data_IF_962478884840
#
_entry.id   IF_962478884840
#
_cell.length_a   1.000
_cell.length_b   1.000
_cell.length_c   1.000
_cell.angle_alpha   90.00
_cell.angle_beta   90.00
_cell.angle_gamma   90.00
#
_symmetry.space_group_name_H-M   'P 1'
#
loop_
_entity.id
_entity.type
_entity.pdbx_description
1 polymer ?
#
# COMPACT_ATOMS: atom_id res chain seq x y z
N UNK A 1 -6.65 1.54 -44.33
CA UNK A 1 -5.70 1.93 -43.34
C UNK A 1 -4.86 2.70 -42.96
N UNK A 2 -5.01 4.01 -43.18
CA UNK A 2 -3.78 4.81 -42.86
C UNK A 2 -3.62 5.32 -41.52
N UNK A 3 -2.08 5.10 -41.35
CA UNK A 3 -1.51 5.44 -40.18
C UNK A 3 -1.65 6.34 -39.37
N UNK A 4 -1.88 6.94 -37.54
CA UNK A 4 -2.10 8.27 -37.91
C UNK A 4 -0.10 8.25 -37.31
N UNK A 5 0.30 9.63 -37.24
CA UNK A 5 1.41 9.78 -37.03
C UNK A 5 2.01 9.87 -35.96
N UNK A 6 3.05 9.08 -34.76
CA UNK A 6 3.06 8.98 -33.41
C UNK A 6 3.59 10.48 -33.34
N UNK A 7 2.93 11.01 -31.83
CA UNK A 7 3.28 12.14 -30.94
C UNK A 7 4.16 11.74 -29.97
N UNK A 8 5.25 12.44 -30.61
CA UNK A 8 6.66 13.01 -29.80
C UNK A 8 6.49 13.90 -28.83
N UNK A 9 7.54 13.76 -27.62
CA UNK A 9 7.41 14.99 -26.50
C UNK A 9 8.78 15.05 -25.98
N UNK A 10 9.06 15.90 -26.57
CA UNK A 10 10.15 16.59 -26.14
C UNK A 10 10.36 17.77 -25.06
N UNK A 11 10.44 17.22 -23.69
CA UNK A 11 10.60 18.49 -22.70
C UNK A 11 8.86 18.84 -21.87
N UNK A 12 8.49 17.97 -22.04
CA UNK A 12 6.89 18.15 -21.37
C UNK A 12 5.93 19.31 -22.61
N UNK A 13 6.98 19.05 -23.55
CA UNK A 13 6.12 19.97 -24.75
C UNK A 13 5.32 19.18 -26.19
N UNK A 14 4.42 19.68 -26.64
CA UNK A 14 3.89 18.76 -27.46
C UNK A 14 4.23 19.62 -29.03
N UNK A 15 4.63 18.99 -30.25
CA UNK A 15 5.09 19.22 -31.15
C UNK A 15 4.50 20.66 -31.84
N UNK A 16 2.96 20.99 -31.54
CA UNK A 16 2.00 22.00 -31.69
C UNK A 16 2.63 23.33 -31.21
N UNK A 17 3.17 23.10 -30.01
CA UNK A 17 3.40 24.65 -29.30
C UNK A 17 5.16 24.95 -29.19
N UNK A 18 5.34 23.76 -29.85
CA UNK A 18 7.21 24.27 -30.60
C UNK A 18 6.72 25.12 -31.68
N UNK A 19 6.08 24.84 -32.83
CA UNK A 19 5.94 25.14 -34.32
C UNK A 19 5.51 27.09 -33.45
N UNK A 20 4.04 27.03 -32.88
CA UNK A 20 3.72 28.44 -32.59
C UNK A 20 4.60 29.02 -31.94
N UNK A 21 5.62 28.33 -31.43
CA UNK A 21 6.78 29.42 -30.73
C UNK A 21 7.71 30.03 -31.65
N UNK A 22 7.95 28.83 -32.37
CA UNK A 22 8.87 29.26 -33.91
C UNK A 22 8.39 30.26 -34.84
N UNK A 23 7.31 30.24 -34.98
CA UNK A 23 6.59 31.36 -35.96
C UNK A 23 6.44 32.58 -34.97
N UNK A 24 6.32 32.59 -33.65
CA UNK A 24 6.54 33.74 -33.19
C UNK A 24 7.68 34.70 -32.89
N UNK A 25 8.37 33.72 -32.42
CA UNK A 25 9.90 34.37 -33.03
C UNK A 25 10.42 34.69 -34.45
N UNK A 26 10.17 33.84 -35.45
CA UNK A 26 10.64 34.60 -36.47
C UNK A 26 9.89 35.32 -37.05
N UNK A 27 9.16 36.03 -36.71
CA UNK A 27 7.97 37.13 -37.44
C UNK A 27 8.09 38.18 -37.37
N UNK A 28 9.68 38.13 -36.38
CA UNK A 28 9.97 39.88 -35.79
C UNK A 28 11.47 40.00 -36.41
N UNK A 29 12.16 39.17 -37.01
CA UNK A 29 13.91 38.92 -37.11
C UNK A 29 13.67 39.67 -38.93
N UNK A 30 14.50 40.48 -39.27
CA UNK A 30 15.06 40.72 -40.79
C UNK A 30 15.69 39.78 -41.25
N UNK A 31 15.64 39.01 -42.33
CA UNK A 31 15.74 38.47 -43.45
C UNK A 31 17.58 38.15 -43.41
N UNK A 32 18.14 38.93 -42.90
CA UNK A 32 19.72 39.35 -43.08
C UNK A 32 20.12 38.74 -41.99
N UNK A 33 19.37 38.67 -40.41
CA UNK A 33 19.64 38.21 -39.06
C UNK A 33 19.64 36.70 -39.15
N UNK A 34 18.41 36.18 -39.84
CA UNK A 34 17.57 34.84 -39.82
C UNK A 34 18.97 34.22 -40.70
N UNK A 35 19.54 34.56 -41.63
CA UNK A 35 20.61 33.71 -42.60
C UNK A 35 21.77 33.40 -41.58
N UNK A 36 22.49 34.55 -40.93
CA UNK A 36 23.60 34.27 -39.78
C UNK A 36 23.22 33.65 -38.78
N UNK A 37 22.20 33.02 -38.14
CA UNK A 37 21.93 32.59 -37.34
C UNK A 37 21.55 31.36 -37.48
N UNK A 38 21.40 31.01 -38.48
CA UNK A 38 21.73 29.62 -39.10
C UNK A 38 22.71 29.03 -39.40
N UNK A 39 23.67 29.80 -40.31
CA UNK A 39 25.23 29.17 -40.61
C UNK A 39 25.87 29.22 -39.54
N UNK A 40 25.77 29.95 -38.41
CA UNK A 40 26.37 29.83 -36.91
C UNK A 40 26.00 28.21 -36.27
N UNK A 41 24.80 28.08 -36.48
CA UNK A 41 24.66 26.75 -36.43
C UNK A 41 24.82 25.49 -36.94
N UNK A 42 25.50 25.63 -37.88
CA UNK A 42 25.66 24.57 -39.23
C UNK A 42 27.31 24.51 -38.69
N UNK A 43 28.39 25.98 -38.81
CA UNK A 43 29.18 25.85 -38.80
C UNK A 43 30.12 25.46 -37.72
N UNK A 44 29.13 25.56 -36.02
CA UNK A 44 29.59 25.46 -34.76
C UNK A 44 29.46 23.50 -34.64
N UNK A 45 29.27 22.75 -35.31
CA UNK A 45 28.38 21.63 -35.41
C UNK A 45 29.88 20.38 -35.23
N UNK A 46 31.02 21.01 -35.89
CA UNK A 46 32.09 19.80 -35.82
C UNK A 46 33.39 20.14 -34.83
N UNK A 47 32.99 19.97 -33.95
CA UNK A 47 33.94 19.85 -32.70
C UNK A 47 33.30 18.00 -32.44
N UNK A 48 34.54 17.21 -32.83
CA UNK A 48 34.82 15.92 -32.48
C UNK A 48 33.86 15.69 -31.11
N UNK A 49 32.94 15.16 -30.71
CA UNK A 49 32.20 14.72 -29.56
C UNK A 49 33.06 13.15 -30.37
N UNK A 50 33.99 12.87 -29.51
CA UNK A 50 34.76 11.57 -29.38
C UNK A 50 33.52 10.46 -28.91
N UNK A 51 33.09 9.86 -29.94
CA UNK A 51 31.86 9.06 -29.36
C UNK A 51 32.75 7.58 -28.89
N UNK A 52 32.90 7.92 -28.02
CA UNK A 52 32.93 7.03 -26.66
C UNK A 52 31.72 5.45 -26.89
N UNK A 53 32.09 4.52 -27.97
CA UNK A 53 30.88 3.69 -28.27
C UNK A 53 30.59 3.47 -26.32
N UNK A 54 29.01 3.55 -26.50
CA UNK A 54 28.65 3.07 -24.92
C UNK A 54 29.31 1.88 -24.40
N UNK A 55 29.45 2.10 -23.49
CA UNK A 55 30.31 1.49 -22.31
C UNK A 55 28.97 -0.08 -22.38
N UNK A 56 29.98 -0.97 -22.14
CA UNK A 56 28.68 -2.38 -21.90
C UNK A 56 27.74 -2.62 -21.61
N UNK A 57 26.82 -2.60 -22.16
CA UNK A 57 25.03 -2.66 -21.33
C UNK A 57 25.04 -3.63 -20.24
N UNK A 58 25.46 -2.94 -18.83
CA UNK A 58 25.20 -3.90 -17.64
C UNK A 58 24.45 -4.83 -18.04
N UNK A 59 25.05 -6.20 -17.90
CA UNK A 59 24.37 -7.29 -18.05
C UNK A 59 23.25 -7.03 -16.81
N UNK A 60 22.00 -7.06 -17.83
CA UNK A 60 20.36 -7.06 -16.82
C UNK A 60 20.83 -7.74 -15.45
N UNK A 61 20.95 -7.01 -14.14
CA UNK A 61 21.26 -7.53 -12.94
C UNK A 61 20.52 -8.77 -12.85
N UNK A 62 21.00 -9.68 -11.88
CA UNK A 62 20.17 -11.10 -12.28
C UNK A 62 18.86 -10.50 -11.54
N UNK A 63 17.88 -11.08 -11.52
CA UNK A 63 16.62 -10.99 -10.75
C UNK A 63 17.28 -11.81 -9.35
N UNK A 64 16.48 -11.42 -8.35
CA UNK A 64 16.78 -11.81 -7.32
C UNK A 64 15.53 -13.18 -7.43
N UNK A 65 16.54 -14.12 -7.09
CA UNK A 65 16.22 -15.63 -6.67
C UNK A 65 15.36 -15.20 -5.43
N UNK A 66 13.81 -15.56 -5.82
CA UNK A 66 13.00 -16.05 -4.81
C UNK A 66 12.74 -16.92 -4.25
N UNK A 67 13.38 -17.99 -4.63
CA UNK A 67 13.52 -19.94 -4.57
C UNK A 67 13.00 -20.43 -2.78
N UNK A 68 14.58 -19.47 -2.59
CA UNK A 68 14.73 -19.47 -1.27
C UNK A 68 14.21 -19.13 -0.09
N UNK A 69 12.98 -18.30 -0.76
CA UNK A 69 12.66 -17.36 0.48
C UNK A 69 11.69 -18.38 1.00
N UNK A 70 11.69 -18.12 2.29
CA UNK A 70 10.19 -18.96 2.75
C UNK A 70 9.15 -17.82 3.50
N UNK A 71 8.26 -18.19 2.81
CA UNK A 71 6.64 -17.50 2.90
C UNK A 71 5.92 -17.54 3.92
N UNK A 72 5.10 -16.54 4.20
CA UNK A 72 4.49 -16.51 5.41
C UNK A 72 3.26 -15.86 4.97
N UNK A 73 1.88 -16.29 4.61
CA UNK A 73 0.54 -15.95 4.34
C UNK A 73 0.10 -15.26 5.55
N UNK A 74 -0.35 -13.65 5.43
CA UNK A 74 -0.72 -12.93 6.48
C UNK A 74 -2.04 -12.82 6.34
N UNK A 75 -2.78 -13.46 5.73
CA UNK A 75 -3.97 -12.95 5.56
C UNK A 75 -4.94 -14.22 5.81
N UNK A 76 -6.07 -14.15 6.60
CA UNK A 76 -7.30 -14.43 7.11
C UNK A 76 -7.99 -14.77 5.68
N UNK A 77 -8.85 -16.20 6.04
CA UNK A 77 -9.53 -16.73 4.69
C UNK A 77 -11.12 -15.93 4.48
N UNK A 78 -11.49 -15.34 3.13
CA UNK A 78 -12.94 -15.07 3.26
C UNK A 78 -13.69 -15.88 2.70
N UNK A 79 -14.43 -15.91 4.12
CA UNK A 79 -15.82 -16.80 4.58
C UNK A 79 -16.93 -16.40 5.09
N UNK A 80 -17.80 -17.00 5.21
CA UNK A 80 -18.86 -16.59 6.14
C UNK A 80 -18.16 -16.40 8.01
N UNK A 81 -17.40 -16.32 8.19
CA UNK A 81 -16.70 -16.71 9.59
C UNK A 81 -16.09 -14.89 9.40
N UNK A 82 -15.72 -14.33 8.28
CA UNK A 82 -14.53 -13.16 8.47
C UNK A 82 -15.72 -12.20 9.17
N UNK A 83 -14.77 -11.48 9.96
CA UNK A 83 -14.99 -10.17 10.76
C UNK A 83 -14.91 -9.15 10.20
N UNK A 84 -16.24 -8.11 10.35
CA UNK A 84 -16.28 -6.83 9.88
C UNK A 84 -16.99 -5.98 11.09
N UNK A 85 -16.50 -4.25 10.55
CA UNK A 85 -16.99 -3.59 11.44
C UNK A 85 -18.17 -3.44 12.31
N UNK A 86 -18.92 -3.70 13.61
CA UNK A 86 -19.95 -4.47 14.34
C UNK A 86 -21.24 -3.60 13.62
N UNK A 87 -21.16 -2.21 12.98
CA UNK A 87 -22.47 -1.39 12.23
C UNK A 87 -22.25 -2.23 10.94
N UNK A 88 -21.51 -2.60 10.51
CA UNK A 88 -21.74 -3.11 8.61
C UNK A 88 -22.39 -3.93 8.75
N UNK A 89 -23.50 -3.51 8.18
CA UNK A 89 -25.09 -4.32 7.38
C UNK A 89 -24.36 -5.83 7.23
N UNK A 90 -23.36 -5.41 6.09
CA UNK A 90 -23.09 -6.42 4.99
C UNK A 90 -21.99 -7.37 5.79
N UNK A 91 -22.23 -8.82 4.83
CA UNK A 91 -20.74 -9.37 5.29
C UNK A 91 -20.36 -10.52 3.83
N UNK A 92 -19.36 -11.26 4.15
CA UNK A 92 -19.01 -11.48 2.76
C UNK A 92 -19.79 -12.96 2.38
N UNK A 93 -20.00 -12.85 1.08
CA UNK A 93 -20.91 -13.50 0.42
C UNK A 93 -20.47 -14.49 -0.58
N UNK A 94 -20.28 -15.86 -1.03
CA UNK A 94 -19.87 -16.48 -2.22
C UNK A 94 -20.90 -16.74 -2.36
N UNK A 95 -21.46 -16.74 -3.95
CA UNK A 95 -22.63 -16.93 -4.32
C UNK A 95 -22.30 -17.71 -5.78
N UNK A 96 -22.69 -19.42 -6.11
CA UNK A 96 -22.57 -19.98 -6.70
C UNK A 96 -23.22 -19.74 -8.25
N UNK A 97 -22.12 -19.50 -9.25
CA UNK A 97 -23.42 -18.76 -10.62
C UNK A 97 -23.34 -20.24 -11.02
N UNK A 98 -22.15 -20.95 -11.12
CA UNK A 98 -22.12 -22.56 -11.91
C UNK A 98 -21.32 -23.75 -11.10
N UNK A 99 -21.94 -24.86 -11.41
CA UNK A 99 -20.73 -25.87 -10.84
C UNK A 99 -21.58 -27.18 -10.84
N UNK A 100 -20.39 -27.53 -11.71
CA UNK A 100 -20.87 -28.89 -11.97
C UNK A 100 -20.37 -29.54 -13.74
N UNK A 101 -21.15 -30.30 -14.10
CA UNK A 101 -20.40 -30.98 -15.23
C UNK A 101 -21.21 -30.66 -16.81
N UNK A 102 -20.66 -29.98 -17.41
CA UNK A 102 -21.25 -29.18 -18.63
C UNK A 102 -22.07 -29.87 -19.95
N UNK A 103 -22.93 -29.82 -20.19
CA UNK A 103 -23.28 -30.51 -21.67
C UNK A 103 -21.90 -31.00 -22.78
N UNK A 104 -21.21 -30.35 -22.48
CA UNK A 104 -19.85 -30.57 -23.01
C UNK A 104 -18.89 -31.26 -22.49
N UNK A 105 -19.62 -31.70 -21.38
CA UNK A 105 -18.36 -33.25 -20.33
C UNK A 105 -17.47 -33.04 -19.97
N UNK A 106 -17.18 -31.35 -19.75
CA UNK A 106 -16.02 -30.81 -18.94
C UNK A 106 -17.07 -30.21 -17.71
N UNK A 107 -16.16 -30.51 -16.48
CA UNK A 107 -16.23 -29.32 -15.10
C UNK A 107 -16.28 -28.15 -15.19
N UNK A 108 -17.08 -27.47 -14.49
CA UNK A 108 -17.11 -26.06 -14.90
C UNK A 108 -17.67 -25.06 -13.42
N UNK A 109 -17.03 -24.41 -12.67
CA UNK A 109 -17.34 -23.30 -11.52
C UNK A 109 -17.42 -22.09 -11.62
N UNK A 110 -18.50 -21.42 -11.09
CA UNK A 110 -18.35 -20.08 -11.44
C UNK A 110 -19.14 -19.48 -10.42
N UNK A 111 -18.63 -18.01 -9.73
CA UNK A 111 -19.15 -17.67 -8.34
C UNK A 111 -18.77 -16.13 -8.19
N UNK A 112 -19.60 -15.41 -7.85
CA UNK A 112 -19.68 -14.03 -7.59
C UNK A 112 -19.35 -13.58 -5.68
N UNK A 113 -18.84 -12.47 -5.70
CA UNK A 113 -18.51 -12.70 -4.78
C UNK A 113 -19.03 -10.80 -4.18
N UNK A 114 -19.76 -11.30 -3.03
CA UNK A 114 -19.80 -9.71 -2.44
C UNK A 114 -19.59 -9.01 -0.78
N UNK A 115 -18.68 -7.92 -1.02
CA UNK A 115 -18.04 -7.72 0.56
C UNK A 115 -17.90 -6.35 0.62
N UNK A 116 -17.81 -5.45 1.96
CA UNK A 116 -17.99 -4.67 2.42
C UNK A 116 -16.28 -4.29 1.47
N UNK A 117 -15.48 -3.51 1.77
CA UNK A 117 -13.92 -3.26 1.78
C UNK A 117 -13.29 -3.37 2.58
N UNK A 118 -13.62 -2.83 4.10
CA UNK A 118 -12.80 -3.22 5.32
C UNK A 118 -13.87 -3.87 6.08
N UNK A 119 -12.56 -5.30 6.51
CA UNK A 119 -13.09 -6.02 7.28
C UNK A 119 -12.28 -7.50 6.42
N UNK A 120 -12.15 -8.54 7.36
CA UNK A 120 -11.42 -9.32 7.04
C UNK A 120 -9.55 -8.97 6.73
N UNK A 121 -8.38 -9.51 6.75
CA UNK A 121 -7.46 -9.02 6.11
C UNK A 121 -7.50 -8.22 4.99
N UNK A 122 -7.26 -6.95 5.20
CA UNK A 122 -7.53 -5.97 4.80
C UNK A 122 -6.75 -4.87 4.69
N UNK A 123 -6.78 -3.33 3.33
CA UNK A 123 -5.48 -2.33 3.33
C UNK A 123 -7.07 -0.76 3.83
N UNK A 124 -6.42 0.00 4.53
CA UNK A 124 -7.29 0.91 4.39
C UNK A 124 -6.38 2.10 3.50
N UNK A 125 -6.89 2.45 2.39
CA UNK A 125 -6.33 3.82 1.55
C UNK A 125 -6.50 5.09 1.94
N UNK A 126 -5.81 6.01 2.00
CA UNK A 126 -5.40 7.07 3.24
C UNK A 126 -6.99 8.10 2.38
N UNK A 127 -7.71 7.37 1.69
CA UNK A 127 -8.60 8.46 1.42
C UNK A 127 -9.92 8.47 2.34
N UNK A 128 -9.56 6.86 3.10
CA UNK A 128 -11.10 6.61 4.33
C UNK A 128 -10.97 7.53 5.03
N UNK A 129 -9.68 8.04 5.60
CA UNK A 129 -9.69 9.01 6.83
C UNK A 129 -9.08 10.40 6.01
N UNK A 130 -8.84 10.61 4.96
CA UNK A 130 -7.94 11.90 4.67
C UNK A 130 -8.98 12.52 3.77
N UNK A 131 -10.08 13.36 3.17
CA UNK A 131 -9.75 13.64 1.92
C UNK A 131 -9.46 14.50 0.40
N UNK A 132 -9.26 13.90 -0.63
CA UNK A 132 -8.13 13.78 -1.73
C UNK A 132 -6.83 13.43 -1.78
N UNK A 133 -6.79 12.25 -0.80
CA UNK A 133 -5.84 11.20 -0.68
C UNK A 133 -5.86 9.98 -1.56
N UNK A 134 -4.98 9.38 -1.40
CA UNK A 134 -5.05 7.86 -2.36
C UNK A 134 -5.89 7.65 -2.46
N UNK A 135 -7.00 7.08 -3.44
CA UNK A 135 -7.61 5.80 -3.26
C UNK A 135 -6.62 4.25 -3.55
N UNK A 136 -7.55 3.28 -3.05
CA UNK A 136 -7.02 1.80 -2.79
C UNK A 136 -6.40 1.81 -4.44
N UNK A 137 -6.45 1.97 -5.43
CA UNK A 137 -6.11 1.73 -6.99
C UNK A 137 -4.88 2.54 -6.99
N UNK A 138 -5.30 3.90 -6.37
CA UNK A 138 -3.72 5.22 -6.75
C UNK A 138 -2.54 4.46 -5.61
N UNK A 139 -2.93 3.73 -4.77
CA UNK A 139 -1.38 3.40 -3.95
C UNK A 139 -0.53 3.03 -4.72
N UNK A 140 0.90 4.14 -4.79
CA UNK A 140 2.22 2.79 -5.44
C UNK A 140 2.59 1.91 -4.75
N UNK A 141 3.06 0.66 -5.85
CA UNK A 141 3.58 -0.16 -5.51
C UNK A 141 4.47 -0.21 -4.78
N UNK A 142 5.43 1.13 -4.82
CA UNK A 142 6.27 1.00 -4.02
C UNK A 142 6.31 0.93 -2.19
N UNK A 143 4.40 1.78 -2.00
CA UNK A 143 3.96 1.74 -0.36
C UNK A 143 3.60 0.52 -0.30
N UNK A 144 3.13 -0.69 -0.99
CA UNK A 144 2.52 -1.68 -0.84
C UNK A 144 3.86 -3.06 -0.39
N UNK A 145 4.83 -2.99 -1.83
CA UNK A 145 6.12 -3.97 -1.59
C UNK A 145 7.40 -3.18 -0.96
N UNK A 146 8.24 -4.00 -0.48
CA UNK A 146 9.50 -3.75 0.24
C UNK A 146 9.90 -4.08 2.13
N UNK A 147 10.94 -3.83 2.18
CA UNK A 147 11.91 -3.94 3.31
C UNK A 147 10.42 -3.66 4.81
N UNK A 148 10.33 -4.87 5.82
CA UNK A 148 9.60 -5.09 6.48
C UNK A 148 10.09 -4.99 7.86
N UNK A 149 10.08 -4.51 9.17
CA UNK A 149 10.37 -4.65 10.47
C UNK A 149 9.14 -5.12 11.18
N UNK A 150 9.13 -6.52 11.94
CA UNK A 150 8.02 -6.58 13.05
C UNK A 150 8.64 -6.33 14.69
N UNK A 151 7.29 -5.48 15.32
CA UNK A 151 7.67 -4.89 16.69
C UNK A 151 6.51 -5.61 17.60
N UNK A 152 7.16 -6.81 18.19
CA UNK A 152 6.58 -7.21 18.94
C UNK A 152 5.84 -6.74 20.60
N UNK A 153 4.88 -6.44 20.23
CA UNK A 153 4.18 -5.67 22.25
C UNK A 153 3.35 -6.74 22.41
N UNK A 154 2.82 -8.16 22.16
CA UNK A 154 2.10 -8.76 22.37
C UNK A 154 1.61 -8.90 24.21
N UNK A 155 3.16 -9.31 24.43
CA UNK A 155 3.17 -9.52 26.14
C UNK A 155 2.22 -8.19 26.83
N UNK A 156 2.33 -6.66 26.51
CA UNK A 156 1.57 -5.76 26.58
C UNK A 156 0.01 -5.87 26.37
N UNK A 157 -0.30 -5.82 25.09
CA UNK A 157 -1.09 -6.36 24.46
C UNK A 157 -2.69 -6.95 25.08
N UNK A 158 -1.58 -8.18 25.10
CA UNK A 158 -2.68 -9.32 25.80
C UNK A 158 -2.80 -9.09 27.52
N UNK A 159 -1.95 -8.19 28.09
CA UNK A 159 -2.56 -7.85 29.93
C UNK A 159 -3.35 -6.71 29.70
N UNK A 160 -3.42 -5.61 28.83
CA UNK A 160 -4.58 -4.52 28.62
C UNK A 160 -4.98 -4.60 27.26
N UNK A 161 -6.12 -5.19 27.38
CA UNK A 161 -7.21 -4.84 25.60
C UNK A 161 -6.82 -3.68 25.52
N UNK A 162 -7.25 -2.38 26.00
CA UNK A 162 -7.13 -1.36 25.32
C UNK A 162 -5.43 -0.37 25.19
N UNK A 163 -4.50 -1.68 24.95
CA UNK A 163 -2.83 -0.96 25.18
C UNK A 163 -3.00 -0.05 23.63
N UNK A 164 -2.46 1.23 24.15
CA UNK A 164 -1.36 2.01 23.08
C UNK A 164 -0.62 1.46 22.91
N UNK A 165 -0.41 1.53 21.76
CA UNK A 165 1.47 1.34 21.36
C UNK A 165 2.02 2.22 21.40
N UNK A 166 3.19 2.81 21.88
CA UNK A 166 3.98 3.58 22.39
C UNK A 166 4.81 4.05 21.34
N UNK A 167 5.41 5.39 21.40
CA UNK A 167 6.70 5.72 21.29
C UNK A 167 7.83 4.94 22.00
N UNK A 168 7.90 4.58 23.23
CA UNK A 168 8.91 3.71 24.28
C UNK A 168 8.76 2.53 23.73
N UNK A 169 7.27 1.87 23.30
CA UNK A 169 7.57 0.17 22.60
C UNK A 169 8.58 0.24 21.45
N UNK A 170 8.38 1.39 20.02
CA UNK A 170 9.28 1.39 19.18
C UNK A 170 10.75 1.66 19.57
N UNK A 171 11.14 2.23 20.37
CA UNK A 171 12.07 2.79 20.76
C UNK A 171 12.92 1.51 21.58
N UNK A 172 12.36 0.72 22.57
CA UNK A 172 12.61 -0.08 22.89
C UNK A 172 13.17 -1.42 22.18
N UNK A 173 12.08 -1.74 20.93
CA UNK A 173 12.59 -2.52 19.72
C UNK A 173 13.89 -1.99 19.19
N UNK A 174 13.78 -0.89 18.84
CA UNK A 174 15.12 -0.21 18.46
C UNK A 174 16.46 0.04 18.74
N UNK A 175 15.93 -0.24 20.46
CA UNK A 175 17.30 -0.65 21.40
C UNK A 175 17.71 -2.00 20.92
N UNK A 176 17.20 -2.83 20.48
CA UNK A 176 17.59 -4.26 20.71
C UNK A 176 17.95 -4.72 19.17
N UNK A 177 17.43 -4.37 17.93
CA UNK A 177 17.52 -4.10 16.68
C UNK A 177 18.12 -2.96 16.05
N UNK A 178 18.23 -2.21 16.02
CA UNK A 178 18.59 -0.77 15.73
C UNK A 178 17.84 -0.08 15.02
N UNK A 179 17.94 1.04 14.61
CA UNK A 179 16.69 2.09 14.15
C UNK A 179 16.67 1.64 13.07
N UNK A 180 14.60 2.19 12.81
CA UNK A 180 13.86 1.73 11.94
C UNK A 180 14.27 1.72 10.73
N UNK A 181 15.03 1.57 9.56
CA UNK A 181 15.21 2.32 8.23
C UNK A 181 13.94 2.87 7.93
N UNK A 182 14.47 3.85 6.73
CA UNK A 182 13.62 4.77 6.27
C UNK A 182 12.49 4.20 4.98
N UNK A 183 11.44 4.03 4.81
CA UNK A 183 10.80 3.73 3.68
C UNK A 183 10.75 2.15 4.40
N UNK A 184 10.54 1.94 5.35
CA UNK A 184 9.90 0.37 5.71
C UNK A 184 8.67 0.28 6.16
N UNK A 185 7.86 -1.28 5.75
CA UNK A 185 6.55 -1.15 6.15
C UNK A 185 6.81 -1.71 7.67
N UNK A 186 6.17 -1.21 8.70
CA UNK A 186 6.01 -1.52 10.29
C UNK A 186 4.94 -2.16 10.35
N UNK A 187 5.45 -3.16 11.16
CA UNK A 187 4.26 -4.52 11.42
C UNK A 187 4.09 -4.38 13.03
N UNK A 188 2.72 -4.59 13.44
CA UNK A 188 2.76 -4.79 15.34
C UNK A 188 2.38 -5.82 15.27
N UNK A 189 2.62 -6.55 15.87
CA UNK A 189 2.12 -8.18 16.64
C UNK A 189 1.79 -7.78 17.95
N UNK A 190 0.25 -7.74 17.62
CA UNK A 190 -0.37 -7.38 19.73
C UNK A 190 -1.00 -9.04 20.25
N UNK A 191 -0.68 -9.98 19.33
CA UNK A 191 -1.49 -11.55 19.70
C UNK A 191 -2.45 -11.74 19.30
N UNK A 192 -3.00 -10.60 19.06
CA UNK A 192 -4.80 -10.35 18.87
C UNK A 192 -5.01 -11.57 17.64
N UNK A 193 -4.52 -12.03 16.74
CA UNK A 193 -4.46 -12.49 15.51
C UNK A 193 -5.10 -13.97 16.22
N UNK A 194 -4.60 -14.35 17.21
CA UNK A 194 -4.95 -15.63 17.92
C UNK A 194 -6.54 -15.54 18.04
N UNK A 195 -6.93 -14.56 18.46
CA UNK A 195 -8.36 -14.72 18.45
C UNK A 195 -9.45 -14.49 17.34
N UNK A 196 -9.08 -14.46 16.23
CA UNK A 196 -9.95 -14.41 14.92
C UNK A 196 -9.75 -15.97 14.75
N UNK A 197 -11.34 -16.22 14.42
CA UNK A 197 -12.69 -15.85 14.11
C UNK A 197 -13.47 -14.93 15.10
N UNK A 198 -13.03 -15.63 16.30
CA UNK A 198 -13.85 -15.34 17.41
C UNK A 198 -14.15 -13.92 17.97
N UNK A 199 -15.50 -13.12 17.41
CA UNK A 199 -15.84 -11.76 17.24
C UNK A 199 -16.17 -11.54 19.19
N UNK A 200 -16.28 -12.24 20.35
CA UNK A 200 -16.15 -12.18 21.62
C UNK A 200 -14.78 -11.60 21.95
N UNK A 201 -13.88 -12.35 21.62
CA UNK A 201 -12.62 -12.57 21.92
C UNK A 201 -11.89 -11.53 21.23
N UNK A 202 -12.17 -10.98 20.28
CA UNK A 202 -11.19 -10.53 19.07
C UNK A 202 -11.85 -8.72 19.37
N UNK A 203 -13.08 -8.20 19.45
CA UNK A 203 -13.93 -6.83 19.33
C UNK A 203 -13.69 -7.14 20.82
N UNK A 204 -13.76 -7.91 21.92
CA UNK A 204 -14.70 -7.26 23.20
C UNK A 204 -15.77 -7.86 23.07
N UNK A 205 -16.64 -7.80 22.19
CA UNK A 205 -18.20 -8.11 22.32
C UNK A 205 -18.48 -9.31 21.27
N UNK A 206 -19.15 -10.00 21.05
CA UNK A 206 -20.36 -10.14 20.08
C UNK A 206 -21.53 -9.79 19.64
N UNK A 207 -21.97 -8.30 19.77
CA UNK A 207 -22.67 -7.72 19.83
C UNK A 207 -22.72 -6.92 18.35
N UNK A 208 -23.69 -6.86 17.40
CA UNK A 208 -23.70 -6.10 16.75
C UNK A 208 -24.37 -5.09 16.43
N UNK A 209 -24.10 -3.83 15.46
CA UNK A 209 -24.90 -2.72 15.46
C UNK A 209 -24.10 -1.78 16.09
N UNK A 210 -24.54 -0.66 15.81
CA UNK A 210 -24.30 0.30 16.49
C UNK A 210 -24.00 0.97 18.11
N UNK A 211 -24.60 0.06 18.78
CA UNK A 211 -24.35 -0.34 20.31
C UNK A 211 -23.70 -1.30 20.27
N UNK A 212 -22.89 -1.60 19.63
CA UNK A 212 -21.76 -2.72 19.67
C UNK A 212 -20.38 -1.90 20.07
N UNK A 213 -20.39 -0.66 19.40
CA UNK A 213 -19.26 -0.01 18.80
C UNK A 213 -18.46 0.87 20.53
N UNK A 214 -19.67 1.30 21.72
CA UNK A 214 -18.59 1.43 22.91
C UNK A 214 -18.23 0.20 24.15
N UNK A 215 -18.18 -0.99 23.17
CA UNK A 215 -17.70 -2.08 24.00
C UNK A 215 -16.87 -3.08 23.27
N UNK A 216 -15.77 -2.42 22.27
CA UNK A 216 -15.27 -2.27 21.50
C UNK A 216 -13.95 -2.29 22.88
N UNK A 217 -12.89 -3.45 22.55
CA UNK A 217 -12.06 -3.27 23.53
C UNK A 217 -10.79 -4.58 22.77
N UNK A 218 -9.79 -3.62 22.03
CA UNK A 218 -8.88 -4.29 21.20
C UNK A 218 -7.85 -3.18 21.19
N UNK A 219 -6.35 -3.19 21.40
CA UNK A 219 -4.73 -2.83 21.43
C UNK A 219 -5.08 -1.79 19.82
N UNK A 220 -4.50 -1.01 19.91
CA UNK A 220 -4.25 0.14 18.37
C UNK A 220 -2.97 0.90 19.01
N UNK A 221 -2.80 1.50 18.06
CA UNK A 221 -1.31 2.12 17.74
C UNK A 221 -1.73 4.02 18.62
N UNK A 222 -0.87 4.54 19.72
CA UNK A 222 -1.06 5.83 19.55
C UNK A 222 -0.87 6.76 19.24
N UNK A 223 -1.47 7.34 18.59
CA UNK A 223 -1.39 9.00 17.92
C UNK A 223 -0.31 9.22 17.72
N UNK A 224 0.39 9.74 19.26
CA UNK A 224 1.96 10.07 19.44
C UNK A 224 2.84 9.17 18.56
N UNK A 225 2.85 7.76 18.80
CA UNK A 225 3.92 6.82 18.27
C UNK A 225 3.33 6.97 16.61
N UNK A 226 2.07 7.50 15.94
CA UNK A 226 1.97 7.24 14.66
C UNK A 226 2.38 8.71 13.93
N UNK A 227 2.25 9.71 14.40
CA UNK A 227 2.96 11.02 13.96
C UNK A 227 5.06 11.04 14.23
N UNK A 228 5.19 9.90 15.20
CA UNK A 228 6.52 10.14 15.39
C UNK A 228 7.13 8.85 14.82
N UNK A 229 6.69 7.75 14.18
CA UNK A 229 6.83 6.91 13.08
C UNK A 229 7.03 8.06 11.48
N UNK A 230 6.09 8.66 11.43
CA UNK A 230 5.96 9.49 9.99
C UNK A 230 7.14 10.33 10.17
N UNK A 231 7.73 11.11 11.28
CA UNK A 231 8.23 12.63 11.36
C UNK A 231 9.51 11.61 12.01
N UNK A 232 9.87 10.52 12.20
CA UNK A 232 12.02 10.26 12.79
C UNK A 232 12.08 9.08 11.69
N UNK A 233 11.47 8.20 11.09
CA UNK A 233 11.39 7.33 10.54
C UNK A 233 10.88 6.99 9.05
N UNK A 234 10.28 7.97 8.54
CA UNK A 234 9.71 7.93 7.15
C UNK A 234 8.76 6.56 6.58
N UNK A 235 8.27 6.08 7.21
CA UNK A 235 7.95 4.72 6.98
C UNK A 235 6.44 5.09 5.85
N UNK A 236 6.35 3.77 5.07
CA UNK A 236 5.90 4.16 4.58
C UNK A 236 4.30 3.52 4.13
N UNK A 237 4.26 1.91 5.51
CA UNK A 237 3.17 1.54 5.83
C UNK A 237 2.88 1.06 7.20
N UNK A 238 2.22 1.25 7.81
CA UNK A 238 1.92 -0.14 8.81
C UNK A 238 0.79 -1.02 8.96
N UNK A 239 1.00 -2.36 9.52
CA UNK A 239 0.31 -2.95 9.56
C UNK A 239 -0.43 -3.26 11.05
N UNK A 240 -1.38 -4.38 11.43
CA UNK A 240 -1.55 -5.11 12.35
C UNK A 240 -1.97 -6.42 12.47
N UNK A 241 -2.65 -6.97 13.89
CA UNK A 241 -3.43 -8.24 13.70
C UNK A 241 -4.80 -7.71 14.81
N UNK A 242 -4.74 -6.23 14.73
CA UNK A 242 -6.43 -6.22 15.30
C UNK A 242 -7.60 -5.52 14.32
N UNK A 243 -8.32 -5.33 14.45
CA UNK A 243 -9.35 -5.14 13.59
C UNK A 243 -9.56 -3.53 13.00
N UNK A 244 -8.58 -2.80 13.79
CA UNK A 244 -8.26 -0.99 13.44
C UNK A 244 -7.15 -0.83 13.97
N UNK A 245 -6.51 -0.12 13.32
CA UNK A 245 -5.44 0.69 13.92
C UNK A 245 -5.70 2.06 14.96
N UNK A 246 -6.63 2.34 15.16
CA UNK A 246 -6.98 3.18 16.69
C UNK A 246 -6.97 1.56 17.45
N UNK A 247 -7.25 2.13 18.24
CA UNK A 247 -7.89 0.83 19.91
C UNK A 247 -9.27 0.85 19.63
N UNK A 248 -9.35 0.27 20.39
CA UNK A 248 -11.28 -0.01 20.54
C UNK A 248 -12.47 0.98 20.90
N UNK A 249 -11.66 1.88 22.00
CA UNK A 249 -12.49 2.87 22.39
C UNK A 249 -11.91 4.58 22.29
N UNK A 250 -11.28 4.31 20.64
CA UNK A 250 -10.74 5.50 20.05
C UNK A 250 -12.37 6.04 19.43
N UNK A 251 -12.88 7.22 19.91
CA UNK A 251 -14.11 8.01 19.52
C UNK A 251 -13.60 9.03 18.30
N UNK A 252 -12.50 8.53 17.89
CA UNK A 252 -12.10 10.15 17.08
C UNK A 252 -11.37 9.80 15.66
N UNK A 253 -10.90 8.49 15.64
CA UNK A 253 -9.97 7.69 14.79
C UNK A 253 -8.49 8.52 14.20
N UNK A 254 -7.92 8.69 15.66
CA UNK A 254 -6.67 10.04 15.37
C UNK A 254 -5.69 9.42 14.36
N UNK A 255 -5.40 7.86 15.12
CA UNK A 255 -4.06 7.42 14.10
C UNK A 255 -4.81 7.05 12.84
N UNK A 256 -5.46 6.67 12.37
CA UNK A 256 -6.00 6.97 10.96
C UNK A 256 -5.79 8.27 10.65
N UNK A 257 -6.71 8.94 10.68
CA UNK A 257 -6.21 10.89 10.39
C UNK A 257 -5.03 11.24 10.20
N UNK A 258 -4.26 10.43 10.70
CA UNK A 258 -2.76 11.31 10.72
C UNK A 258 -1.73 10.26 9.88
N UNK A 259 -2.17 9.38 9.72
CA UNK A 259 -1.33 8.64 8.61
C UNK A 259 -2.07 8.70 7.15
N UNK A 260 -3.32 8.56 7.27
CA UNK A 260 -3.91 8.71 6.09
C UNK A 260 -3.64 10.29 5.54
N UNK A 261 -3.46 11.15 6.38
CA UNK A 261 -2.85 12.66 5.99
C UNK A 261 -1.54 12.46 5.45
N UNK A 262 -0.78 11.96 5.56
CA UNK A 262 0.42 11.65 5.02
C UNK A 262 0.34 10.67 3.78
N UNK A 263 -0.58 10.07 2.94
CA UNK A 263 -0.90 9.49 2.04
C UNK A 263 -0.33 7.90 2.56
N UNK A 264 -0.32 7.52 3.87
CA UNK A 264 0.54 6.16 4.79
C UNK A 264 -0.71 5.24 4.80
N UNK A 265 -0.89 3.88 3.80
CA UNK A 265 -1.91 3.05 3.99
C UNK A 265 -1.59 2.36 5.35
N UNK A 266 -2.81 1.16 5.99
CA UNK A 266 -2.82 0.51 6.70
C UNK A 266 -3.41 -0.56 6.57
N UNK A 267 -2.73 -1.68 6.92
CA UNK A 267 -2.79 -3.01 7.02
C UNK A 267 -3.41 -3.83 8.50
N UNK A 268 -4.76 -4.04 8.29
CA UNK A 268 -5.47 -4.83 9.60
C UNK A 268 -6.08 -6.12 9.77
N UNK A 269 -6.37 -6.64 10.70
CA UNK A 269 -6.71 -8.15 10.63
C UNK A 269 -5.40 -9.08 10.27
N UNK A 270 -4.18 -8.45 10.16
CA UNK A 270 -2.96 -9.72 9.81
C UNK A 270 -2.97 -10.76 10.95
N UNK A 271 -2.38 -11.71 9.60
CA UNK A 271 -2.63 -13.44 10.15
C UNK A 271 -0.88 -13.60 10.60
N UNK A 272 -0.89 -14.39 11.70
CA UNK A 272 0.76 -15.25 12.01
C UNK A 272 1.88 -14.31 12.08
N UNK A 273 1.41 -13.13 12.74
CA UNK A 273 2.75 -12.41 12.86
C UNK A 273 3.90 -13.18 13.89
N UNK A 274 3.16 -13.63 14.59
CA UNK A 274 3.76 -14.71 15.61
C UNK A 274 5.33 -15.51 15.12
N UNK A 275 5.17 -15.74 13.67
CA UNK A 275 5.91 -16.58 12.74
C UNK A 275 6.91 -16.09 12.12
N UNK A 276 6.86 -14.39 12.36
CA UNK A 276 7.64 -13.94 11.54
C UNK A 276 9.25 -13.37 12.97
N UNK A 277 10.19 -13.21 12.37
CA UNK A 277 10.98 -12.77 12.71
C UNK A 277 11.31 -10.85 12.74
N UNK A 278 11.65 -10.40 13.74
CA UNK A 278 11.54 -9.34 14.33
C UNK A 278 12.30 -8.32 13.18
N UNK A 279 13.54 -8.57 11.90
CA UNK A 279 13.87 -8.26 11.13
C UNK A 279 14.02 -9.02 9.77
N UNK A 280 14.46 -8.26 8.49
CA UNK A 280 14.94 -9.29 7.12
C UNK A 280 13.98 -10.01 6.76
N UNK A 281 12.51 -8.60 6.81
CA UNK A 281 11.50 -9.22 5.89
C UNK A 281 11.55 -8.56 4.76
N UNK A 282 10.93 -9.25 3.77
CA UNK A 282 10.41 -8.60 2.73
C UNK A 282 8.69 -8.75 2.50
N UNK A 283 7.58 -7.68 2.64
CA UNK A 283 6.27 -8.02 2.75
C UNK A 283 6.00 -7.45 0.96
N UNK A 284 4.90 -8.49 0.75
CA UNK A 284 3.79 -7.90 0.02
C UNK A 284 2.72 -7.96 0.08
N UNK A 285 2.15 -6.62 0.30
CA UNK A 285 0.88 -6.55 0.28
C UNK A 285 -0.06 -6.01 -1.12
N UNK A 286 -1.20 -6.81 -1.59
CA UNK A 286 -1.65 -6.57 -2.62
C UNK A 286 -3.13 -6.74 -2.52
N UNK A 287 -3.58 -5.37 -2.61
CA UNK A 287 -5.24 -5.33 -2.59
C UNK A 287 -5.68 -5.80 -3.78
N UNK A 288 -7.18 -6.11 -3.75
CA UNK A 288 -7.73 -5.41 -5.03
C UNK A 288 -7.98 -4.52 -5.46
N UNK A 289 -7.67 -4.24 -6.58
CA UNK A 289 -7.66 -2.75 -6.88
C UNK A 289 -9.21 -2.11 -7.78
N UNK A 290 -9.60 -1.35 -6.36
CA UNK A 290 -10.54 -1.06 -6.44
C UNK A 290 -10.52 0.61 -6.86
N UNK A 291 -11.33 0.64 -8.41
CA UNK A 291 -11.28 2.13 -8.42
C UNK A 291 -12.05 3.23 -7.91
N UNK A 292 -11.48 4.31 -7.03
CA UNK A 292 -12.22 4.65 -6.03
C UNK A 292 -12.54 4.50 -4.62
N UNK A 293 -11.83 3.46 -4.52
CA UNK A 293 -12.19 2.42 -3.15
C UNK A 293 -11.42 3.29 -1.98
N UNK A 294 -12.00 3.00 -0.93
CA UNK A 294 -11.24 3.43 0.78
C UNK A 294 -10.75 2.46 0.92
N UNK A 295 -10.43 1.51 0.62
CA UNK A 295 -9.93 0.40 0.67
C UNK A 295 -9.82 -1.19 0.16
N UNK A 296 -9.77 -2.38 0.33
CA UNK A 296 -10.00 -3.17 0.07
C UNK A 296 -9.76 -4.94 0.62
N UNK A 297 -10.23 -5.75 0.11
CA UNK A 297 -10.00 -7.08 0.39
C UNK A 297 -7.81 -7.14 0.01
N UNK A 298 -7.08 -7.88 1.04
CA UNK A 298 -5.68 -7.51 1.08
C UNK A 298 -5.56 -9.34 1.20
N UNK A 299 -4.35 -9.64 0.18
CA UNK A 299 -3.70 -10.70 0.05
C UNK A 299 -2.12 -10.44 0.19
N UNK A 300 -1.74 -10.80 1.97
CA UNK A 300 -0.65 -10.15 1.95
C UNK A 300 0.23 -11.20 2.62
N UNK A 301 1.52 -11.22 2.32
CA UNK A 301 2.55 -12.32 2.45
C UNK A 301 3.96 -11.48 2.58
N UNK A 302 4.73 -12.14 3.87
CA UNK A 302 5.98 -11.86 4.01
C UNK A 302 7.14 -13.05 3.83
N UNK A 303 8.33 -12.58 3.16
CA UNK A 303 9.16 -13.47 2.75
C UNK A 303 10.23 -12.99 4.17
N UNK A 304 11.54 -14.29 4.59
CA UNK A 304 12.78 -14.17 5.12
C UNK A 304 13.24 -15.31 4.63
#
# INVERSE_FOLDING_TARGET
MKQKPGVYYIYGMTYQKINFFLSMVFSKVSPTLATVVVLVFILGGCNNIGSNPPGPIDSPTALPDLSGIHWIDLTHSFDSSTLYWPNNVNNFKLTTESKGTTEGGYFYSSYSICTPEHGGTHIDAPVHFAENKYTVDQIPLTSLIGPAVKIDISAHALANRDYLISISDIESWENTFGQIPDHTIVLFQTGYGKFYPNRKEYFGTDQKGPDAIPLLHFPGIDPAAAKWLISNRKVKAVGLDTPSLDYGQSKDFLTHRILMAENLPGFENLNQLELLPATGLLVIALPMKIGGGSGGPLRIVAGM
#
